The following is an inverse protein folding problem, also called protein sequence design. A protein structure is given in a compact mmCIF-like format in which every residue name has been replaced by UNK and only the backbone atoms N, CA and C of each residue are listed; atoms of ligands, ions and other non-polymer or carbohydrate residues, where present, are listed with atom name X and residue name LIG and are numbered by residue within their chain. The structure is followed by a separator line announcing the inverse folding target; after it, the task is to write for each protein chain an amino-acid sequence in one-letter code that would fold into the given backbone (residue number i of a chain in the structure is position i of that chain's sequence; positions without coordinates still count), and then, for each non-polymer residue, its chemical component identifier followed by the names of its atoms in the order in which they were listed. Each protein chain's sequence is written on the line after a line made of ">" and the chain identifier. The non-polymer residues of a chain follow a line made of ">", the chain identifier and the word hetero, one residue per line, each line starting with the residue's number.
data_IF_982445516471
#
_entry.id   IF_982445516471
#
_cell.length_a   1.000
_cell.length_b   1.000
_cell.length_c   1.000
_cell.angle_alpha   90.00
_cell.angle_beta   90.00
_cell.angle_gamma   90.00
#
_symmetry.space_group_name_H-M   'P 1'
#
loop_
_entity.id
_entity.type
_entity.pdbx_description
1 polymer ?
#
# COMPACT_ATOMS: atom_id res chain seq x y z
N UNK A 1 9.14 -15.83 -12.38
CA UNK A 1 8.25 -15.10 -11.09
C UNK A 1 9.57 -15.00 -10.04
N UNK A 2 9.44 -14.03 -9.47
CA UNK A 2 10.68 -14.19 -7.92
C UNK A 2 9.43 -14.61 -6.81
N UNK A 3 10.48 -15.21 -5.86
CA UNK A 3 9.59 -16.42 -4.57
C UNK A 3 9.45 -15.33 -3.73
N UNK A 4 8.77 -14.27 -3.95
CA UNK A 4 8.72 -13.10 -2.95
C UNK A 4 7.87 -12.11 -3.10
N UNK A 5 6.88 -12.31 -2.21
CA UNK A 5 5.78 -10.72 -1.84
C UNK A 5 6.17 -9.53 -0.96
N UNK A 6 6.38 -8.59 -1.14
CA UNK A 6 6.60 -7.26 -0.55
C UNK A 6 5.61 -6.66 0.27
N UNK A 7 5.05 -6.50 1.33
CA UNK A 7 4.32 -6.09 2.06
C UNK A 7 4.49 -4.74 3.01
N UNK A 8 3.84 -3.46 2.49
CA UNK A 8 4.07 -2.62 2.74
C UNK A 8 3.33 -1.38 3.40
N UNK A 9 3.77 -0.68 4.19
CA UNK A 9 2.88 0.15 4.94
C UNK A 9 3.37 1.75 5.13
N UNK A 10 2.50 2.82 4.73
CA UNK A 10 3.54 4.18 5.15
C UNK A 10 2.70 5.08 6.17
N UNK A 11 3.27 5.70 6.93
CA UNK A 11 2.84 7.05 7.86
C UNK A 11 2.96 8.04 7.21
N UNK A 12 2.15 9.28 6.88
CA UNK A 12 2.51 10.32 6.24
C UNK A 12 1.90 11.84 7.04
N UNK A 13 2.21 12.72 6.29
CA UNK A 13 1.69 13.87 7.08
C UNK A 13 0.60 14.38 7.14
N UNK A 14 -0.47 13.80 6.57
CA UNK A 14 -1.66 13.93 6.43
C UNK A 14 -2.18 12.92 5.20
N UNK A 15 -3.50 13.05 4.84
CA UNK A 15 -4.44 12.73 3.73
C UNK A 15 -4.45 12.41 2.38
N UNK A 16 -3.81 14.02 1.99
CA UNK A 16 -3.63 14.52 0.59
C UNK A 16 -2.52 13.99 -0.36
N UNK A 17 -2.88 13.29 -1.36
CA UNK A 17 -2.05 12.26 -2.00
C UNK A 17 -1.45 13.13 -2.60
N UNK A 18 -1.26 14.42 -3.16
CA UNK A 18 -1.17 15.18 -3.89
C UNK A 18 0.23 15.75 -3.39
N UNK A 19 -0.52 16.19 -2.11
CA UNK A 19 1.07 17.02 -1.02
C UNK A 19 1.61 16.66 0.01
N UNK A 20 0.95 15.65 0.92
CA UNK A 20 1.84 15.04 1.68
C UNK A 20 2.07 14.01 1.57
N UNK A 21 3.70 14.02 2.58
CA UNK A 21 4.89 13.07 2.32
C UNK A 21 4.69 12.39 3.85
N UNK A 22 5.72 11.13 3.24
CA UNK A 22 5.91 10.44 3.97
C UNK A 22 6.86 10.33 5.26
N UNK A 23 6.19 10.12 6.12
CA UNK A 23 7.20 10.25 7.86
C UNK A 23 7.52 8.54 8.12
N UNK A 24 6.94 7.71 8.06
CA UNK A 24 7.14 6.27 8.09
C UNK A 24 7.32 5.37 7.06
N UNK A 25 7.98 4.58 6.81
CA UNK A 25 7.71 3.91 5.66
C UNK A 25 8.16 2.00 6.32
N UNK A 26 7.44 0.92 6.47
CA UNK A 26 7.54 -0.20 7.06
C UNK A 26 7.36 -1.16 5.43
N UNK A 27 8.56 -2.00 4.54
CA UNK A 27 8.34 -3.26 4.06
C UNK A 27 8.78 -4.22 4.70
N UNK A 28 8.08 -5.30 4.39
CA UNK A 28 8.73 -6.91 4.44
C UNK A 28 8.68 -7.75 3.44
N UNK A 29 9.47 -8.23 3.27
CA UNK A 29 9.75 -8.94 2.54
C UNK A 29 9.24 -11.04 3.00
N UNK A 30 8.19 -11.18 2.20
CA UNK A 30 7.58 -12.83 2.48
C UNK A 30 7.94 -13.53 1.55
N UNK A 31 8.57 -14.73 1.72
CA UNK A 31 8.55 -15.98 1.00
C UNK A 31 7.38 -16.59 0.33
N UNK A 32 7.06 -16.45 -0.74
CA UNK A 32 5.49 -17.38 -1.21
C UNK A 32 5.63 -18.66 -0.20
N UNK A 33 6.77 -19.59 -0.33
CA UNK A 33 6.62 -20.94 -0.09
C UNK A 33 6.32 -21.66 1.35
N UNK A 34 7.64 -20.65 2.15
CA UNK A 34 7.56 -20.73 3.86
C UNK A 34 6.68 -20.04 4.14
N UNK A 35 6.17 -18.94 3.81
CA UNK A 35 4.83 -17.96 3.98
C UNK A 35 6.12 -17.22 5.83
N UNK A 36 7.42 -17.08 5.71
CA UNK A 36 8.14 -16.79 6.15
C UNK A 36 8.66 -15.34 6.07
N UNK A 37 8.97 -14.18 7.09
CA UNK A 37 9.10 -13.06 7.11
C UNK A 37 10.88 -12.91 7.15
N UNK A 38 11.54 -12.75 5.61
CA UNK A 38 12.74 -13.05 5.68
C UNK A 38 13.72 -12.11 6.05
N UNK A 39 13.03 -10.47 5.52
CA UNK A 39 14.10 -9.60 5.42
C UNK A 39 12.93 -8.38 6.06
N UNK A 40 13.23 -7.56 6.62
CA UNK A 40 12.53 -6.08 7.10
C UNK A 40 13.09 -4.97 6.75
N UNK A 41 12.51 -4.01 6.14
CA UNK A 41 12.73 -2.07 6.11
C UNK A 41 12.19 -1.35 6.65
N UNK A 42 12.32 -1.10 7.75
CA UNK A 42 11.97 0.15 8.70
C UNK A 42 12.53 1.24 8.98
N UNK A 43 12.30 2.50 8.16
CA UNK A 43 12.81 3.71 8.48
C UNK A 43 11.97 5.11 8.78
N UNK A 44 12.14 5.25 9.59
CA UNK A 44 11.24 6.99 9.64
C UNK A 44 12.01 7.79 8.42
N UNK A 45 11.45 8.48 8.61
CA UNK A 45 11.83 9.80 7.35
C UNK A 45 11.15 11.52 7.61
N UNK A 46 12.44 11.91 7.27
CA UNK A 46 12.17 13.58 7.18
C UNK A 46 11.37 14.14 6.28
N UNK A 47 10.06 14.34 6.91
CA UNK A 47 9.10 14.83 5.45
C UNK A 47 9.53 16.56 4.92
N UNK A 48 10.49 17.14 5.46
CA UNK A 48 10.76 18.42 5.32
C UNK A 48 9.41 19.05 5.12
N UNK A 49 8.26 18.78 5.96
CA UNK A 49 6.91 19.60 5.87
C UNK A 49 6.03 19.04 7.42
N UNK A 50 5.38 20.13 7.97
CA UNK A 50 4.75 20.03 9.31
C UNK A 50 3.84 18.92 8.76
N UNK A 51 3.74 18.17 9.80
CA UNK A 51 2.64 16.86 9.88
C UNK A 51 1.32 17.52 10.11
N UNK A 52 0.26 16.74 10.14
CA UNK A 52 -1.14 18.13 10.24
C UNK A 52 -1.35 17.50 11.48
N UNK A 53 -2.21 18.00 12.55
CA UNK A 53 -2.44 17.48 13.49
C UNK A 53 -3.43 16.24 13.97
N UNK A 54 -4.17 16.19 12.98
CA UNK A 54 -4.69 14.73 13.22
C UNK A 54 -3.99 13.42 12.70
N UNK A 55 -3.27 13.42 11.57
CA UNK A 55 -2.06 12.63 11.39
C UNK A 55 -1.02 12.28 12.62
N UNK A 56 -0.65 13.29 12.59
CA UNK A 56 0.01 13.37 14.20
C UNK A 56 -0.49 12.56 15.70
N UNK A 57 -1.78 12.53 15.80
CA UNK A 57 -2.93 12.37 16.69
C UNK A 57 -3.13 10.31 16.36
N UNK A 58 -3.00 9.77 14.94
CA UNK A 58 -3.07 8.68 14.50
C UNK A 58 -1.82 7.63 14.71
N UNK A 59 -0.72 8.79 14.34
CA UNK A 59 0.68 7.70 14.26
C UNK A 59 1.40 7.93 15.46
N UNK A 60 1.60 9.36 16.09
CA UNK A 60 1.92 9.66 17.11
C UNK A 60 3.55 10.40 16.76
N UNK A 61 4.04 10.96 15.23
CA UNK A 61 5.02 10.95 15.15
C UNK A 61 5.15 12.87 15.66
N UNK A 62 5.96 13.25 16.03
CA UNK A 62 6.02 14.67 15.96
C UNK A 62 7.39 15.31 15.03
N UNK A 63 7.00 16.71 14.56
CA UNK A 63 7.95 16.93 14.01
C UNK A 63 9.46 17.36 14.47
N UNK A 64 9.61 17.35 15.54
CA UNK A 64 11.04 17.27 15.97
C UNK A 64 11.57 16.07 16.39
N UNK A 65 10.81 14.99 16.66
CA UNK A 65 11.62 13.88 16.25
C UNK A 65 11.91 13.53 14.67
N UNK A 66 11.04 13.36 13.70
CA UNK A 66 11.35 13.37 12.29
C UNK A 66 12.27 14.56 11.85
N UNK A 67 12.75 15.45 12.60
CA UNK A 67 14.03 16.32 12.17
C UNK A 67 15.27 15.54 11.64
N UNK A 68 15.27 14.47 12.53
CA UNK A 68 16.78 13.88 12.91
C UNK A 68 16.48 12.67 12.72
N UNK A 69 15.77 12.62 11.26
CA UNK A 69 15.54 11.21 10.45
C UNK A 69 16.38 11.92 8.80
N UNK A 70 16.63 10.79 8.19
CA UNK A 70 17.09 11.12 6.54
C UNK A 70 15.70 11.86 5.42
N UNK A 71 15.68 12.90 4.38
CA UNK A 71 14.50 12.82 3.70
C UNK A 71 14.55 11.65 2.94
N UNK A 72 13.35 11.45 2.57
CA UNK A 72 13.01 10.57 1.49
C UNK A 72 13.88 9.63 0.47
N UNK A 73 14.68 11.20 0.02
CA UNK A 73 15.47 11.27 -1.55
C UNK A 73 16.84 10.33 -1.29
N UNK A 74 16.99 10.86 0.20
CA UNK A 74 17.86 9.92 0.38
C UNK A 74 18.24 8.56 0.94
N UNK A 75 16.98 7.78 0.92
CA UNK A 75 16.34 6.45 0.85
C UNK A 75 15.81 6.21 -0.19
N UNK A 76 15.25 6.69 -1.55
CA UNK A 76 14.53 6.25 -2.20
C UNK A 76 15.00 4.92 -3.02
N UNK A 77 16.39 5.42 -3.43
CA UNK A 77 16.96 3.86 -3.90
C UNK A 77 16.67 2.74 -3.09
N UNK A 78 17.43 2.72 -1.77
CA UNK A 78 16.92 1.47 -0.88
C UNK A 78 15.82 0.90 -1.04
N UNK A 79 14.77 1.78 -1.02
CA UNK A 79 13.28 1.36 -1.52
C UNK A 79 12.91 0.64 -2.28
N UNK A 80 13.36 1.36 -3.49
CA UNK A 80 13.38 0.87 -4.76
C UNK A 80 14.13 -0.62 -4.84
N UNK A 81 15.25 -0.86 -4.32
CA UNK A 81 15.50 -1.83 -4.05
C UNK A 81 14.98 -2.93 -3.39
N UNK A 82 15.05 -2.55 -2.48
CA UNK A 82 13.73 -3.96 -1.41
C UNK A 82 12.58 -4.17 -2.37
N UNK A 83 12.00 -3.63 -2.86
CA UNK A 83 10.57 -3.35 -3.84
C UNK A 83 10.93 -4.83 -5.02
N UNK A 84 12.42 -4.66 -5.51
CA UNK A 84 12.93 -5.25 -6.49
C UNK A 84 13.14 -6.42 -6.31
N UNK A 85 12.98 -6.68 -5.23
CA UNK A 85 13.23 -8.01 -4.35
C UNK A 85 11.84 -9.24 -4.89
N UNK A 86 11.23 -8.49 -4.68
CA UNK A 86 9.86 -9.11 -4.82
C UNK A 86 9.19 -8.82 -6.23
N UNK A 87 7.85 -9.31 -6.54
CA UNK A 87 7.20 -9.29 -7.73
C UNK A 87 5.74 -9.12 -7.78
N UNK A 88 5.53 -9.18 -6.36
CA UNK A 88 4.17 -8.78 -6.15
C UNK A 88 4.12 -8.09 -4.87
N UNK A 89 3.16 -6.93 -5.00
CA UNK A 89 3.21 -5.56 -3.98
C UNK A 89 2.01 -5.43 -2.82
N UNK A 90 2.24 -5.99 -1.84
CA UNK A 90 0.86 -6.30 -1.25
C UNK A 90 1.03 -4.73 0.13
N UNK A 91 -0.47 -4.79 0.69
CA UNK A 91 -0.69 -3.90 2.01
C UNK A 91 -2.12 -3.83 1.88
N UNK A 92 -2.77 -2.91 2.69
CA UNK A 92 -4.14 -2.60 3.03
C UNK A 92 -4.83 -1.11 2.32
N UNK A 93 -5.34 -0.85 1.10
CA UNK A 93 -5.96 -0.14 0.82
C UNK A 93 -4.98 0.89 -0.03
N UNK A 94 -3.78 0.22 -0.33
CA UNK A 94 -2.48 0.72 -1.10
C UNK A 94 -2.97 1.49 -2.46
N UNK A 95 -3.63 0.69 -3.00
CA UNK A 95 -4.28 1.04 -4.75
C UNK A 95 -4.36 2.73 -4.24
N UNK A 96 -5.13 3.06 -3.27
CA UNK A 96 -6.00 4.70 -3.26
C UNK A 96 -5.66 5.34 -2.61
N UNK A 97 -4.14 4.76 -1.55
CA UNK A 97 -3.15 5.76 -0.83
C UNK A 97 -1.75 5.57 -1.09
N UNK A 98 -1.31 4.28 -0.71
CA UNK A 98 0.24 4.64 -0.20
C UNK A 98 1.30 4.60 -1.89
N UNK A 99 0.37 3.57 -2.74
CA UNK A 99 0.94 3.53 -3.84
C UNK A 99 1.18 4.90 -4.44
N UNK A 100 0.16 5.89 -4.39
CA UNK A 100 0.20 7.08 -5.13
C UNK A 100 1.08 7.91 -4.36
N UNK A 101 1.17 7.99 -3.16
CA UNK A 101 1.74 8.67 -2.43
C UNK A 101 3.38 8.31 -2.63
N UNK A 102 3.78 7.16 -2.69
CA UNK A 102 5.62 6.49 -2.41
C UNK A 102 5.62 6.67 -4.13
N UNK A 103 4.79 7.00 -5.49
CA UNK A 103 5.00 7.00 -6.71
C UNK A 103 5.45 8.21 -7.08
N UNK A 104 4.59 8.99 -6.03
CA UNK A 104 4.66 10.45 -6.66
C UNK A 104 6.08 10.72 -5.58
N UNK A 105 6.63 10.33 -4.50
CA UNK A 105 7.83 10.22 -3.78
C UNK A 105 9.13 10.05 -4.94
N UNK A 106 8.98 8.81 -5.35
CA UNK A 106 9.89 8.59 -6.55
C UNK A 106 9.64 9.76 -7.65
N UNK A 107 9.14 9.83 -8.56
CA UNK A 107 9.07 11.01 -9.21
C UNK A 107 9.68 12.29 -9.06
N UNK A 108 8.84 12.70 -7.59
CA UNK A 108 9.64 14.13 -7.18
C UNK A 108 10.90 13.99 -7.14
N UNK A 109 12.06 12.89 -7.00
CA UNK A 109 13.08 12.97 -6.30
C UNK A 109 14.13 11.78 -7.77
N UNK A 110 13.07 12.29 -9.11
CA UNK A 110 13.86 11.49 -10.01
C UNK A 110 14.46 10.08 -10.08
N UNK A 111 13.88 9.30 -9.27
CA UNK A 111 13.98 7.69 -9.33
C UNK A 111 13.17 7.22 -10.18
N UNK A 112 13.60 6.53 -11.37
CA UNK A 112 13.18 6.48 -12.61
C UNK A 112 12.41 4.30 -12.22
N UNK A 113 11.68 4.56 -11.23
CA UNK A 113 10.50 3.18 -10.84
C UNK A 113 9.11 4.10 -11.45
N UNK A 114 8.39 2.81 -12.21
CA UNK A 114 7.31 2.59 -12.10
C UNK A 114 6.70 1.50 -11.36
N UNK A 115 6.16 1.60 -10.63
CA UNK A 115 5.87 0.48 -9.60
C UNK A 115 4.54 -0.73 -10.08
N UNK A 116 3.87 -0.03 -10.90
CA UNK A 116 2.80 -0.41 -11.83
C UNK A 116 3.65 -1.31 -12.83
N UNK A 117 4.79 -1.15 -13.24
CA UNK A 117 5.05 -1.28 -14.02
C UNK A 117 5.76 -2.57 -14.19
N UNK A 118 6.11 -2.63 -12.41
CA UNK A 118 7.32 -3.66 -12.21
C UNK A 118 6.90 -4.74 -10.78
N UNK A 119 6.06 -4.30 -10.98
CA UNK A 119 5.04 -5.59 -9.90
C UNK A 119 3.80 -5.09 -10.06
N UNK A 120 3.14 -6.62 -9.51
CA UNK A 120 1.92 -7.07 -9.75
C UNK A 120 0.98 -6.44 -8.13
N UNK A 121 0.05 -5.91 -7.45
CA UNK A 121 -0.59 -5.37 -7.15
C UNK A 121 -1.39 -6.08 -6.31
N UNK A 122 -1.62 -7.22 -5.10
CA UNK A 122 -2.68 -7.22 -3.92
C UNK A 122 -2.61 -6.41 -3.22
N UNK A 123 -4.35 -5.94 -3.40
CA UNK A 123 -4.11 -4.82 -2.11
C UNK A 123 -5.63 -5.95 -1.18
N UNK A 124 -5.20 -5.96 -0.05
CA UNK A 124 -5.76 -7.21 1.00
C UNK A 124 -7.36 -6.20 1.44
N UNK A 125 -7.32 -4.96 1.17
CA UNK A 125 -8.22 -4.48 1.63
C UNK A 125 -9.45 -4.65 0.38
N UNK A 126 -9.09 -4.55 -0.84
CA UNK A 126 -10.15 -4.86 -1.82
C UNK A 126 -10.64 -6.43 -2.12
N UNK A 127 -9.62 -7.52 -1.47
CA UNK A 127 -10.03 -9.12 -1.31
C UNK A 127 -11.25 -9.11 -0.18
N UNK A 128 -10.88 -8.28 1.00
CA UNK A 128 -12.04 -8.20 2.41
C UNK A 128 -13.11 -7.36 1.89
N UNK A 129 -13.64 -6.83 0.86
CA UNK A 129 -14.27 -6.03 0.70
C UNK A 129 -15.98 -5.77 0.39
N UNK A 130 -16.09 -7.23 0.30
CA UNK A 130 -17.74 -7.41 0.16
C UNK A 130 -18.69 -7.47 1.16
N UNK A 131 -18.44 -7.72 2.33
CA UNK A 131 -19.19 -8.41 3.69
C UNK A 131 -19.49 -7.52 4.83
N UNK A 132 -18.13 -7.16 5.23
CA UNK A 132 -17.43 -6.82 6.42
C UNK A 132 -17.36 -5.13 6.79
N UNK A 133 -16.85 -4.97 7.99
CA UNK A 133 -16.46 -3.57 8.49
C UNK A 133 -15.28 -3.28 7.69
N UNK A 134 -14.79 -2.01 7.03
CA UNK A 134 -13.98 -1.92 5.81
C UNK A 134 -12.72 -1.42 6.70
N UNK A 135 -12.13 -1.95 8.01
CA UNK A 135 -11.04 -1.20 8.66
C UNK A 135 -10.10 -2.63 9.16
N UNK A 136 -8.52 -1.99 9.18
CA UNK A 136 -7.71 -3.16 8.78
C UNK A 136 -8.05 -4.01 10.46
N UNK A 137 -8.34 -3.48 11.14
CA UNK A 137 -8.33 -4.38 12.51
C UNK A 137 -9.42 -5.33 12.24
N UNK A 138 -11.09 -4.58 12.00
CA UNK A 138 -11.97 -5.57 11.53
C UNK A 138 -11.57 -7.15 10.70
N UNK A 139 -10.92 -6.98 9.79
CA UNK A 139 -10.22 -8.10 8.31
C UNK A 139 -9.07 -8.61 9.28
N UNK A 140 -8.53 -8.08 10.47
CA UNK A 140 -7.34 -9.08 11.17
C UNK A 140 -8.76 -9.57 12.14
N UNK A 141 -9.75 -9.71 12.49
CA UNK A 141 -10.66 -10.13 13.45
C UNK A 141 -10.84 -11.06 12.68
N UNK A 142 -11.65 -10.70 11.55
CA UNK A 142 -12.24 -11.40 10.77
C UNK A 142 -11.30 -12.94 10.07
N UNK A 143 -10.31 -12.44 9.99
CA UNK A 143 -9.77 -13.76 9.37
C UNK A 143 -8.74 -14.50 10.15
N UNK A 144 -8.39 -13.52 11.30
CA UNK A 144 -7.38 -14.74 12.79
C UNK A 144 -8.20 -15.22 13.89
N UNK A 145 -9.57 -14.72 14.02
CA UNK A 145 -10.48 -14.48 15.27
C UNK A 145 -10.06 -13.59 16.12
N UNK A 146 -8.57 -13.33 16.06
CA UNK A 146 -7.56 -11.93 17.13
C UNK A 146 -8.61 -10.69 17.16
N UNK A 147 -7.97 -10.00 18.23
CA UNK A 147 -8.41 -8.34 18.53
C UNK A 147 -6.45 -8.05 17.51
N UNK A 148 -6.91 -6.99 17.21
CA UNK A 148 -5.57 -6.18 16.61
C UNK A 148 -5.29 -5.13 17.88
N UNK A 149 -4.17 -5.24 18.45
CA UNK A 149 -3.53 -4.36 19.27
C UNK A 149 -2.36 -3.32 18.59
N UNK A 150 -2.22 -2.36 19.17
CA UNK A 150 -1.15 -1.12 18.38
C UNK A 150 -1.25 -0.83 17.36
N UNK A 151 -2.75 -0.76 16.26
CA UNK A 151 -3.05 -0.49 15.47
C UNK A 151 -2.48 1.04 15.12
N UNK A 152 -2.07 1.45 14.10
CA UNK A 152 -1.77 3.04 13.78
C UNK A 152 -0.12 2.56 13.97
N UNK A 153 0.68 1.78 14.27
CA UNK A 153 1.82 1.52 14.09
C UNK A 153 2.04 1.15 13.02
N UNK A 154 2.90 1.40 11.99
CA UNK A 154 3.11 0.57 10.36
C UNK A 154 3.90 -0.41 10.61
N UNK A 155 4.95 -1.08 11.50
CA UNK A 155 5.17 -2.00 11.54
C UNK A 155 4.68 -3.00 12.04
N UNK A 156 3.16 -3.15 12.96
CA UNK A 156 1.89 -3.70 13.37
C UNK A 156 1.21 -4.02 12.30
N UNK A 157 0.59 -2.96 11.77
CA UNK A 157 -0.25 -2.95 10.55
C UNK A 157 0.11 -3.66 9.42
N UNK A 158 1.62 -4.16 9.19
CA UNK A 158 2.34 -4.63 7.98
C UNK A 158 1.68 -6.31 8.27
N UNK A 159 2.51 -6.60 9.92
CA UNK A 159 2.20 -7.30 10.28
C UNK A 159 0.51 -8.41 10.63
N UNK A 160 0.03 -7.25 10.65
CA UNK A 160 -1.61 -7.72 10.50
C UNK A 160 -1.88 -8.20 9.34
N UNK A 161 -1.57 -7.28 8.35
CA UNK A 161 -2.03 -7.42 6.24
C UNK A 161 -1.06 -8.63 6.36
N UNK A 162 0.18 -9.10 6.74
CA UNK A 162 0.71 -9.99 6.07
C UNK A 162 0.02 -10.79 7.19
N UNK A 163 -0.64 -11.46 8.08
CA UNK A 163 -1.37 -12.24 8.20
C UNK A 163 -2.94 -12.57 7.72
N UNK A 164 -3.44 -11.29 7.59
CA UNK A 164 -4.85 -11.13 6.66
C UNK A 164 -4.29 -11.79 4.91
N UNK A 165 -3.09 -11.15 5.16
CA UNK A 165 -2.77 -12.24 3.52
C UNK A 165 -2.85 -13.31 3.42
N UNK A 166 -1.80 -13.81 4.14
CA UNK A 166 -1.62 -15.49 4.47
C UNK A 166 -3.07 -16.19 4.41
N UNK A 167 -3.59 -15.50 5.55
CA UNK A 167 -5.21 -16.46 5.47
C UNK A 167 -6.10 -16.31 4.04
N UNK A 168 -6.01 -15.46 3.21
CA UNK A 168 -6.60 -14.81 1.36
C UNK A 168 -6.47 -16.06 1.05
N UNK A 169 -4.56 -16.33 0.63
CA UNK A 169 -3.91 -17.04 0.16
C UNK A 169 -4.65 -18.70 0.57
N UNK A 170 -4.58 -19.10 1.84
CA UNK A 170 -5.17 -20.37 2.45
C UNK A 170 -6.42 -20.66 2.17
N UNK A 171 -7.55 -19.72 2.24
CA UNK A 171 -9.12 -19.72 1.30
C UNK A 171 -9.07 -19.65 0.02
N UNK A 172 -8.18 -19.02 -0.68
CA UNK A 172 -8.39 -18.87 -2.25
C UNK A 172 -7.75 -19.99 -2.46
N UNK A 173 -6.95 -21.15 -1.77
CA UNK A 173 -5.99 -21.85 -2.72
C UNK A 173 -6.06 -22.57 -3.88
N UNK A 174 -7.58 -22.59 -4.46
CA UNK A 174 -7.78 -22.87 -5.67
C UNK A 174 -7.37 -21.68 -6.95
N UNK A 175 -7.18 -20.61 -6.78
CA UNK A 175 -6.35 -19.45 -7.06
C UNK A 175 -4.87 -19.14 -7.27
N UNK A 176 -4.47 -19.04 -8.20
CA UNK A 176 -2.89 -18.55 -8.51
C UNK A 176 -2.39 -17.18 -7.64
N UNK A 177 -1.55 -16.91 -7.27
CA UNK A 177 -1.52 -15.54 -6.87
C UNK A 177 -1.41 -14.20 -7.87
N UNK A 178 -1.24 -14.53 -9.50
CA UNK A 178 -1.77 -13.79 -10.41
C UNK A 178 -3.11 -13.76 -11.04
N UNK A 179 -3.73 -14.61 -10.02
CA UNK A 179 -5.30 -14.71 -10.29
C UNK A 179 -5.53 -13.57 -8.98
N UNK A 180 -5.24 -13.67 -7.78
CA UNK A 180 -5.22 -13.20 -6.84
C UNK A 180 -5.02 -11.96 -6.96
N UNK A 181 -3.93 -11.30 -7.72
CA UNK A 181 -3.81 -9.89 -7.45
C UNK A 181 -4.97 -9.42 -9.01
N UNK A 182 -5.16 -10.44 -10.09
CA UNK A 182 -6.38 -9.50 -10.42
C UNK A 182 -7.82 -9.46 -9.71
N UNK A 183 -7.72 -10.52 -8.98
CA UNK A 183 -9.15 -10.41 -8.14
C UNK A 183 -9.33 -8.97 -6.95
N UNK A 184 -8.39 -8.89 -6.93
CA UNK A 184 -7.51 -7.55 -5.86
C UNK A 184 -8.01 -6.21 -6.58
N UNK A 185 -7.78 -6.32 -8.01
CA UNK A 185 -7.91 -5.06 -8.68
C UNK A 185 -8.61 -4.48 -8.42
N UNK A 186 -9.31 -2.92 -8.75
CA UNK A 186 -10.48 -2.43 -8.85
C UNK A 186 -10.85 -2.07 -9.66
N UNK A 187 -11.26 -3.09 -10.82
CA UNK A 187 -12.20 -3.17 -12.25
C UNK A 187 -10.75 -3.25 -13.37
N UNK A 188 -11.24 -4.78 -14.18
CA UNK A 188 -10.35 -4.63 -14.95
C UNK A 188 -9.74 -3.86 -15.89
N UNK A 189 -10.87 -2.87 -15.72
CA UNK A 189 -11.14 -2.05 -17.29
C UNK A 189 -9.74 -0.88 -16.46
N UNK A 190 -9.00 -0.60 -15.77
CA UNK A 190 -8.38 0.36 -14.84
C UNK A 190 -6.98 -0.08 -15.45
N UNK A 191 -6.05 0.90 -16.31
CA UNK A 191 -5.12 1.07 -16.68
C UNK A 191 -4.10 1.71 -15.88
N UNK A 192 -4.16 2.32 -15.06
CA UNK A 192 -3.50 3.41 -14.19
C UNK A 192 -3.53 3.26 -12.57
N UNK A 193 -2.07 3.17 -12.23
CA UNK A 193 -2.06 3.26 -10.87
C UNK A 193 -3.57 4.22 -9.80
N UNK A 194 -3.39 5.30 -10.65
CA UNK A 194 -4.55 6.46 -10.02
C UNK A 194 -5.75 6.50 -10.10
N UNK A 195 -6.11 5.21 -11.10
CA UNK A 195 -7.79 4.87 -11.40
C UNK A 195 -8.07 6.31 -12.21
N UNK A 196 -7.49 7.45 -12.90
CA UNK A 196 -7.69 8.19 -13.67
C UNK A 196 -7.99 8.05 -14.97
N UNK A 197 -8.15 6.66 -15.16
CA UNK A 197 -8.03 6.16 -17.07
C UNK A 197 -8.76 4.59 -16.52
N UNK A 198 -9.91 4.51 -17.46
CA UNK A 198 -10.06 3.41 -17.68
C UNK A 198 -10.38 2.70 -19.41
N UNK A 199 -10.32 1.59 -19.43
CA UNK A 199 -10.49 0.98 -20.59
C UNK A 199 -11.91 0.61 -21.17
N UNK A 200 -12.78 0.88 -22.28
CA UNK A 200 -14.04 0.37 -22.94
C UNK A 200 -14.05 0.13 -23.77
N UNK A 201 -14.19 -1.06 -24.24
CA UNK A 201 -14.49 -1.07 -25.83
C UNK A 201 -13.18 -0.82 -26.64
N UNK A 202 -12.16 -0.82 -26.17
CA UNK A 202 -11.14 -0.33 -26.84
C UNK A 202 -10.07 1.27 -26.46
N UNK A 203 -11.12 1.51 -25.81
CA UNK A 203 -11.63 3.04 -25.59
C UNK A 203 -10.87 3.84 -24.32
N UNK A 204 -10.19 4.82 -24.17
CA UNK A 204 -9.30 5.23 -22.77
C UNK A 204 -10.38 6.37 -22.52
N UNK A 205 -11.19 5.99 -21.30
CA UNK A 205 -11.70 7.43 -20.74
C UNK A 205 -10.97 7.93 -19.35
N UNK A 206 -11.38 9.26 -18.92
CA UNK A 206 -11.17 9.77 -18.09
C UNK A 206 -12.24 9.49 -16.53
N UNK A 207 -11.81 9.43 -15.32
CA UNK A 207 -12.42 8.70 -14.50
C UNK A 207 -12.20 9.92 -13.49
N UNK A 208 -13.44 10.55 -14.07
CA UNK A 208 -13.60 12.17 -13.08
C UNK A 208 -14.62 11.35 -11.84
N UNK A 209 -13.98 11.35 -11.08
CA UNK A 209 -14.69 10.93 -9.47
C UNK A 209 -16.07 11.63 -9.52
N UNK A 210 -16.76 10.84 -9.41
CA UNK A 210 -18.20 11.02 -9.19
C UNK A 210 -18.96 13.11 -9.71
N UNK A 211 -19.36 13.20 -10.97
CA UNK A 211 -20.08 14.06 -11.64
C UNK A 211 -21.18 13.64 -12.06
N UNK A 212 -21.20 13.44 -10.96
CA UNK A 212 -23.26 13.28 -11.17
C UNK A 212 -24.11 14.25 -12.36
N UNK A 213 -23.55 14.13 -13.70
CA UNK A 213 -25.18 14.81 -14.32
C UNK A 213 -26.28 14.25 -14.19
N UNK A 214 -26.84 15.08 -13.35
CA UNK A 214 -28.50 14.69 -13.48
C UNK A 214 -28.48 15.57 -15.07
N UNK A 215 -29.18 15.37 -15.96
CA UNK A 215 -29.65 15.89 -16.93
C UNK A 215 -30.70 15.47 -16.97
N UNK A 216 -31.71 16.23 -16.39
CA UNK A 216 -33.08 16.46 -16.85
C UNK A 216 -33.42 16.30 -18.00
#
# INVERSE_FOLDING_TARGET
>A
MKDYIITFDLETTGRNIEKDKICWICLKKINKNTKMIEEVFNRYVNPNMTIEPDAQKVHGLSNEFLSNHLPFRDIANLVKDFLLKGDILNGYNIISFDIPILQREFDDNGIDFVISQNMNILDSFNVFKKDTPRTLTAAYKFYTGNDLSGAHDASVDVDATISILLKQIEEKKDMTLDELCSFSAYDSNLFDIYNKFYLLDGHVYFNFGHVRHDNT
#
